data_IF_785852166236
#
_entry.id   IF_785852166236
#
_cell.length_a   1.000
_cell.length_b   1.000
_cell.length_c   1.000
_cell.angle_alpha   90.00
_cell.angle_beta   90.00
_cell.angle_gamma   90.00
#
_symmetry.space_group_name_H-M   'P 1'
#
loop_
_entity.id
_entity.type
_entity.pdbx_description
1 polymer ?
#
# COMPACT_ATOMS: atom_id res chain seq x y z
N UNK A 1 15.98 -5.36 12.72
CA UNK A 1 15.20 -6.33 11.93
C UNK A 1 14.28 -5.36 11.25
N UNK A 2 14.29 -5.92 10.03
CA UNK A 2 13.48 -5.48 8.87
C UNK A 2 11.69 -5.98 9.55
N UNK A 3 10.53 -5.09 8.64
CA UNK A 3 9.58 -5.49 9.24
C UNK A 3 8.70 -4.98 7.73
N UNK A 4 7.93 -5.87 7.30
CA UNK A 4 7.13 -6.45 5.89
C UNK A 4 5.60 -6.29 5.99
N UNK A 5 4.95 -4.93 5.82
CA UNK A 5 3.59 -5.34 6.23
C UNK A 5 2.94 -5.56 4.70
N UNK A 6 2.38 -6.60 4.31
CA UNK A 6 1.69 -7.35 3.42
C UNK A 6 0.28 -6.81 3.43
N UNK A 7 -0.30 -5.77 2.52
CA UNK A 7 -1.45 -5.56 2.42
C UNK A 7 -2.34 -6.12 1.15
N UNK A 8 -2.94 -6.95 0.96
CA UNK A 8 -3.79 -7.49 -0.21
C UNK A 8 -4.63 -6.65 -0.38
N UNK A 9 -5.26 -5.87 -1.60
CA UNK A 9 -6.00 -5.10 -2.29
C UNK A 9 -7.01 -5.92 -2.94
N UNK A 10 -8.52 -5.57 -3.43
CA UNK A 10 -9.14 -5.90 -4.18
C UNK A 10 -10.40 -4.36 -4.12
N UNK A 11 -10.43 -3.57 -5.16
CA UNK A 11 -11.36 -2.63 -5.44
C UNK A 11 -11.42 -1.36 -3.70
N UNK A 12 -10.05 -1.06 -3.27
CA UNK A 12 -10.38 -0.86 -2.18
C UNK A 12 -10.07 0.60 -2.00
N UNK A 13 -9.67 1.36 -3.52
CA UNK A 13 -10.14 2.96 -3.65
C UNK A 13 -9.70 3.46 -2.57
N UNK A 14 -10.92 3.75 -1.47
CA UNK A 14 -11.84 4.51 -0.86
C UNK A 14 -10.75 4.15 0.65
N UNK A 15 -9.83 2.72 1.08
CA UNK A 15 -9.76 2.30 2.30
C UNK A 15 -7.62 2.29 1.84
N UNK A 16 -7.07 2.17 0.70
CA UNK A 16 -5.91 2.57 0.84
C UNK A 16 -5.41 3.82 1.04
N UNK A 17 -5.53 4.69 1.35
CA UNK A 17 -4.71 5.73 2.08
C UNK A 17 -4.72 5.48 3.36
N UNK A 18 -6.35 5.41 3.78
CA UNK A 18 -6.54 5.29 5.58
C UNK A 18 -5.94 4.18 5.85
N UNK A 19 -5.53 3.31 5.16
CA UNK A 19 -4.52 2.03 5.72
C UNK A 19 -3.09 2.62 5.77
N UNK A 20 -2.59 3.40 4.89
CA UNK A 20 -1.44 4.32 4.98
C UNK A 20 -1.24 4.91 6.00
N UNK A 21 -2.11 5.90 6.32
CA UNK A 21 -2.12 6.94 6.99
C UNK A 21 -2.10 6.15 8.67
N UNK A 22 -2.57 5.27 8.84
CA UNK A 22 -2.42 4.54 10.44
C UNK A 22 -1.23 3.68 9.98
N UNK A 23 -0.90 3.72 9.64
CA UNK A 23 0.67 2.42 9.51
C UNK A 23 2.01 3.55 9.54
N UNK A 24 1.59 4.71 9.25
CA UNK A 24 2.71 5.89 9.23
C UNK A 24 2.34 6.47 10.67
N UNK A 25 1.14 6.72 11.06
CA UNK A 25 1.24 7.12 12.16
C UNK A 25 1.54 6.24 13.57
N UNK A 26 1.81 4.67 13.33
CA UNK A 26 2.84 3.93 14.70
C UNK A 26 4.26 4.51 14.46
N UNK A 27 4.64 4.94 13.33
CA UNK A 27 6.23 5.61 13.80
C UNK A 27 7.23 4.67 13.27
N UNK A 28 6.96 3.31 13.39
CA UNK A 28 7.79 2.01 13.12
C UNK A 28 8.41 2.06 11.86
N UNK A 29 9.73 2.07 11.58
CA UNK A 29 10.20 1.76 10.48
C UNK A 29 9.62 0.48 9.86
N UNK A 30 9.51 0.30 8.67
CA UNK A 30 8.36 -0.67 7.73
C UNK A 30 8.40 -0.70 6.48
N UNK A 31 8.38 -1.91 5.95
CA UNK A 31 8.03 -1.55 4.11
C UNK A 31 7.15 -2.20 5.04
N UNK A 32 6.43 -1.41 3.30
CA UNK A 32 4.57 -2.06 2.74
C UNK A 32 4.60 -2.56 1.29
N UNK A 33 3.86 -3.69 1.40
CA UNK A 33 3.90 -4.43 -0.38
C UNK A 33 2.11 -4.45 -0.22
N UNK A 34 1.87 -3.76 -0.91
CA UNK A 34 0.60 -4.13 -1.53
C UNK A 34 0.44 -5.12 -2.86
N UNK A 35 -0.80 -5.93 -2.43
CA UNK A 35 -1.04 -6.96 -3.58
C UNK A 35 -2.28 -6.83 -3.67
N UNK A 36 -2.25 -6.40 -5.46
CA UNK A 36 -3.98 -5.79 -5.45
C UNK A 36 -3.98 -7.33 -6.56
N UNK A 37 -5.18 -7.45 -6.17
CA UNK A 37 -5.73 -8.97 -7.13
C UNK A 37 -6.91 -8.30 -7.85
N UNK A 38 -5.84 -7.50 -9.32
CA UNK A 38 -6.67 -6.71 -10.14
C UNK A 38 -7.85 -5.77 -10.31
N UNK A 39 -7.86 -5.12 -9.70
CA UNK A 39 -8.42 -3.97 -9.56
C UNK A 39 -9.12 -3.10 -10.17
N UNK A 40 -9.93 -2.94 -10.25
CA UNK A 40 -11.01 -2.43 -11.51
C UNK A 40 -11.31 -1.19 -11.57
N UNK A 41 -11.37 -0.65 -9.50
CA UNK A 41 -11.00 1.02 -9.58
C UNK A 41 -10.14 1.41 -9.51
N UNK A 42 -9.72 2.73 -8.97
CA UNK A 42 -8.20 3.69 -8.76
C UNK A 42 -7.31 2.88 -8.05
N UNK A 43 -7.82 1.95 -7.23
CA UNK A 43 -6.92 1.29 -6.11
C UNK A 43 -5.46 1.56 -6.57
N UNK A 44 -5.35 0.41 -7.93
CA UNK A 44 -3.68 0.73 -8.74
C UNK A 44 -3.20 2.09 -8.60
N UNK A 45 -3.83 2.72 -9.10
CA UNK A 45 -3.60 4.34 -8.78
C UNK A 45 -2.76 5.09 -8.26
N UNK A 46 -3.56 4.46 -6.81
CA UNK A 46 -3.57 5.12 -5.72
C UNK A 46 -2.41 4.47 -4.85
N UNK A 47 -2.05 3.32 -5.51
CA UNK A 47 -1.03 2.38 -5.18
C UNK A 47 0.59 3.14 -5.57
N UNK A 48 0.19 2.91 -7.08
CA UNK A 48 1.51 3.92 -7.74
C UNK A 48 1.66 4.79 -7.40
N UNK A 49 0.89 5.67 -6.99
CA UNK A 49 1.49 7.00 -6.35
C UNK A 49 1.99 7.06 -4.94
N UNK A 50 1.66 5.88 -4.42
CA UNK A 50 2.27 6.11 -2.72
C UNK A 50 3.64 5.18 -2.83
N UNK A 51 4.01 4.26 -3.56
CA UNK A 51 5.12 4.03 -4.16
C UNK A 51 6.06 4.79 -4.34
N UNK A 52 5.83 6.22 -5.66
CA UNK A 52 6.31 6.65 -5.64
C UNK A 52 6.69 7.72 -4.77
N UNK A 53 6.22 8.46 -3.95
CA UNK A 53 5.90 9.12 -2.69
C UNK A 53 6.85 8.47 -1.87
N UNK A 54 6.68 7.74 -1.52
CA UNK A 54 7.56 6.52 -0.30
C UNK A 54 8.66 5.44 -0.27
N UNK A 55 9.33 5.38 -0.55
CA UNK A 55 10.64 4.47 -0.29
C UNK A 55 10.44 2.88 -0.34
N UNK A 56 9.42 3.63 1.30
CA UNK A 56 9.37 1.83 1.76
C UNK A 56 8.12 1.07 1.22
N UNK A 57 7.52 1.49 0.10
CA UNK A 57 6.29 1.00 -0.51
C UNK A 57 6.34 0.72 -1.81
N UNK A 58 5.83 -0.76 -1.62
CA UNK A 58 6.04 -1.12 -3.22
C UNK A 58 4.91 -2.07 -3.21
N UNK A 59 4.64 -2.62 -4.68
CA UNK A 59 3.23 -3.82 -5.15
C UNK A 59 3.49 -4.39 -6.10
N UNK A 60 2.72 -5.86 -5.85
CA UNK A 60 2.88 -6.33 -6.74
C UNK A 60 1.13 -6.47 -7.30
N UNK A 61 0.84 -6.53 -8.85
CA UNK A 61 -0.48 -6.30 -9.45
C UNK A 61 -0.29 -8.13 -9.81
N UNK A 62 -1.34 -8.80 -9.54
CA UNK A 62 -1.98 -9.71 -10.24
C UNK A 62 -2.85 -9.85 -11.63
#
# INVERSE_FOLDING_TARGET
MKICVIIPTLNEEKNIEKIFIKIKKTKIKLDILFIDDNSKDKSQKIIIKLSKEFKNVDYIFR
#
